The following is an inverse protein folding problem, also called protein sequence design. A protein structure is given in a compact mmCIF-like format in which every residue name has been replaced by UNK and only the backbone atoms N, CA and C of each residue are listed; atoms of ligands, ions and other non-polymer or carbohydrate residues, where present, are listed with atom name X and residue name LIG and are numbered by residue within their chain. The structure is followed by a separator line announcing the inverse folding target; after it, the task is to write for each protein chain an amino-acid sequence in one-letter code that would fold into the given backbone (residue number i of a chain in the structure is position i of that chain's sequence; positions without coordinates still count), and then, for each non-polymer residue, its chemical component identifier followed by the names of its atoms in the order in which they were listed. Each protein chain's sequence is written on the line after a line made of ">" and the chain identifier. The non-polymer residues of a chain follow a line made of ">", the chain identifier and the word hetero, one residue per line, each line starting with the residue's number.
data_IF_772696029804
#
_entry.id   IF_772696029804
#
_cell.length_a   1.000
_cell.length_b   1.000
_cell.length_c   1.000
_cell.angle_alpha   90.00
_cell.angle_beta   90.00
_cell.angle_gamma   90.00
#
_symmetry.space_group_name_H-M   'P 1'
#
loop_
_entity.id
_entity.type
_entity.pdbx_description
1 polymer ?
#
# COMPACT_ATOMS: atom_id res chain seq x y z
N UNK A 1 20.01 11.70 51.60
CA UNK A 1 18.57 11.20 50.90
C UNK A 1 18.79 10.65 49.81
N UNK A 2 19.26 8.94 49.61
CA UNK A 2 19.20 8.22 48.31
C UNK A 2 18.36 8.15 47.35
N UNK A 3 18.62 9.32 46.64
CA UNK A 3 17.40 9.12 45.12
C UNK A 3 17.38 7.87 44.13
N UNK A 4 16.77 7.11 44.50
CA UNK A 4 16.88 5.64 43.68
C UNK A 4 17.08 6.56 41.96
N UNK A 5 17.72 6.20 41.32
CA UNK A 5 17.83 6.31 39.61
C UNK A 5 17.14 6.07 38.81
N UNK A 6 15.93 4.95 39.25
CA UNK A 6 15.57 3.79 38.22
C UNK A 6 14.19 4.10 37.56
N UNK A 7 12.85 4.71 37.86
CA UNK A 7 12.00 4.86 37.49
C UNK A 7 11.09 6.28 37.43
N UNK A 8 11.42 7.38 36.30
CA UNK A 8 11.25 8.11 36.15
C UNK A 8 10.75 8.61 34.58
N UNK A 9 11.17 7.65 33.61
CA UNK A 9 11.43 7.46 32.23
C UNK A 9 10.16 6.55 31.78
N UNK A 10 9.23 7.38 30.66
CA UNK A 10 8.31 6.09 30.45
C UNK A 10 8.67 5.40 29.68
N UNK A 11 8.00 4.29 29.18
CA UNK A 11 8.56 3.13 28.29
C UNK A 11 9.26 3.70 26.54
N UNK A 12 8.59 4.86 26.51
CA UNK A 12 8.82 4.82 24.87
C UNK A 12 9.87 6.54 25.10
N UNK A 13 10.10 6.19 26.12
CA UNK A 13 11.30 7.26 26.54
C UNK A 13 11.09 8.88 26.14
N UNK A 14 9.69 9.08 25.63
CA UNK A 14 9.53 10.78 25.45
C UNK A 14 8.51 11.56 26.64
N UNK A 15 8.55 10.81 27.38
CA UNK A 15 8.23 11.60 28.33
C UNK A 15 9.25 10.88 29.90
N UNK A 16 9.12 11.85 31.01
CA UNK A 16 9.30 11.55 31.99
C UNK A 16 8.80 12.39 33.18
N UNK A 17 8.24 11.42 34.58
CA UNK A 17 8.00 11.53 34.95
C UNK A 17 8.65 12.78 36.68
N UNK A 18 8.33 14.37 36.99
CA UNK A 18 8.80 14.69 37.39
C UNK A 18 8.41 14.74 38.88
N UNK A 19 7.33 14.16 39.16
CA UNK A 19 6.54 13.84 40.47
C UNK A 19 5.35 14.21 40.74
N UNK A 20 4.94 15.20 40.10
CA UNK A 20 3.46 15.68 39.55
C UNK A 20 3.11 15.31 38.65
N UNK A 21 3.73 15.44 37.77
CA UNK A 21 3.21 15.38 36.38
C UNK A 21 4.09 14.57 35.24
N UNK A 22 3.54 14.00 34.20
CA UNK A 22 4.36 13.83 32.84
C UNK A 22 4.98 14.51 32.32
N UNK A 23 5.85 15.25 32.24
CA UNK A 23 6.67 16.14 31.43
C UNK A 23 7.62 15.64 29.73
N UNK A 24 7.32 16.15 28.43
CA UNK A 24 8.20 15.56 27.56
C UNK A 24 9.75 15.91 28.09
N UNK A 25 10.15 14.72 26.92
CA UNK A 25 11.65 15.04 27.42
C UNK A 25 11.88 15.71 26.67
N UNK A 26 12.64 17.03 26.91
CA UNK A 26 13.46 17.94 25.78
C UNK A 26 13.74 17.45 25.04
N UNK A 27 13.08 17.58 23.47
CA UNK A 27 13.18 16.93 22.39
C UNK A 27 11.82 16.43 22.21
N UNK A 28 10.68 17.38 22.30
CA UNK A 28 9.67 16.37 21.94
C UNK A 28 9.55 16.59 20.52
N UNK A 29 9.14 15.29 19.46
CA UNK A 29 9.07 15.30 17.74
C UNK A 29 8.21 16.38 17.06
N UNK A 30 7.85 17.88 17.91
CA UNK A 30 7.45 18.90 17.58
C UNK A 30 8.92 19.89 17.49
N UNK A 31 10.01 19.26 18.11
CA UNK A 31 10.83 19.84 18.02
C UNK A 31 12.41 19.61 17.15
N UNK A 32 11.95 18.00 16.78
CA UNK A 32 13.03 17.11 15.93
C UNK A 32 12.73 17.82 14.36
N UNK A 33 13.38 18.92 13.76
CA UNK A 33 13.00 18.94 12.99
C UNK A 33 12.78 18.77 11.64
N UNK A 34 11.51 19.26 11.33
CA UNK A 34 11.21 18.70 10.09
C UNK A 34 12.17 17.93 9.19
N UNK A 35 12.21 16.85 8.75
CA UNK A 35 13.06 15.93 8.23
C UNK A 35 13.04 16.53 6.74
N UNK A 36 14.31 16.90 6.64
CA UNK A 36 14.38 17.67 5.68
C UNK A 36 13.49 17.82 3.92
N UNK A 37 12.64 18.34 3.42
CA UNK A 37 12.11 18.46 2.83
C UNK A 37 12.54 18.40 1.32
N UNK A 38 13.38 17.25 0.69
CA UNK A 38 13.82 17.51 -0.31
C UNK A 38 12.67 16.30 -0.82
N UNK A 39 13.24 16.71 -2.46
CA UNK A 39 12.51 15.60 -3.47
C UNK A 39 12.84 14.74 -3.51
N UNK A 40 14.94 14.40 -2.94
CA UNK A 40 15.49 12.80 -2.83
C UNK A 40 14.93 11.87 -2.35
N UNK A 41 13.93 12.61 -1.22
CA UNK A 41 13.27 11.49 -0.45
C UNK A 41 11.75 10.93 -0.89
N UNK A 42 11.22 11.40 -2.23
CA UNK A 42 10.14 11.03 -2.63
C UNK A 42 10.59 10.30 -3.96
N UNK A 43 11.71 9.93 -4.49
CA UNK A 43 12.01 8.83 -4.84
C UNK A 43 12.50 7.91 -4.62
N UNK A 44 11.71 6.50 -4.46
CA UNK A 44 11.88 5.18 -4.53
C UNK A 44 13.66 5.15 -4.45
N UNK A 45 14.25 4.03 -3.67
CA UNK A 45 15.68 3.74 -3.47
C UNK A 45 16.51 5.29 -2.77
N UNK A 46 16.14 6.37 -2.77
CA UNK A 46 16.71 7.64 -2.48
C UNK A 46 16.58 7.91 -0.75
N UNK A 47 15.31 7.29 -0.38
CA UNK A 47 14.90 7.27 1.11
C UNK A 47 15.63 7.27 2.14
N UNK A 48 16.19 6.40 2.00
CA UNK A 48 17.29 5.65 3.49
C UNK A 48 18.67 6.15 3.45
N UNK A 49 19.11 7.21 2.38
CA UNK A 49 20.68 7.55 2.94
C UNK A 49 21.76 6.48 1.98
N UNK A 50 21.12 5.16 2.23
CA UNK A 50 22.85 4.53 1.91
C UNK A 50 23.17 3.99 0.51
N UNK A 51 24.58 4.78 0.48
CA UNK A 51 25.09 4.72 -1.35
C UNK A 51 24.67 3.95 -2.09
N UNK A 52 24.52 2.53 -1.47
CA UNK A 52 24.04 1.13 -2.53
C UNK A 52 23.01 1.15 -3.03
N UNK A 53 22.15 1.82 -2.60
CA UNK A 53 21.08 1.56 -2.80
C UNK A 53 20.46 2.59 -3.67
N UNK A 54 21.41 4.16 -3.30
CA UNK A 54 21.03 5.05 -4.52
C UNK A 54 22.38 4.66 -5.93
N UNK A 55 22.92 3.90 -6.07
CA UNK A 55 23.73 3.08 -7.06
C UNK A 55 22.87 2.01 -7.59
N UNK A 56 22.10 0.98 -7.09
CA UNK A 56 21.04 0.35 -7.50
C UNK A 56 19.61 1.07 -7.86
N UNK A 57 19.20 2.15 -7.60
CA UNK A 57 18.29 3.24 -8.48
C UNK A 57 18.62 3.43 -9.11
N UNK A 58 20.06 4.45 -9.77
CA UNK A 58 20.62 5.03 -10.61
C UNK A 58 20.64 3.91 -11.74
N UNK A 59 21.41 2.62 -11.79
CA UNK A 59 21.51 1.95 -12.47
C UNK A 59 20.23 1.42 -13.52
N UNK A 60 19.64 1.40 -11.78
CA UNK A 60 17.60 0.71 -12.49
C UNK A 60 17.57 1.81 -13.79
N UNK A 61 17.17 3.11 -13.17
CA UNK A 61 16.35 4.07 -13.62
C UNK A 61 17.43 4.28 -15.64
N UNK A 62 18.16 4.19 -15.61
CA UNK A 62 19.26 4.31 -16.83
C UNK A 62 19.26 3.03 -17.51
N UNK A 63 18.96 2.09 -16.68
CA UNK A 63 18.18 1.04 -17.55
C UNK A 63 17.08 1.27 -18.29
N UNK A 64 16.43 1.78 -17.53
CA UNK A 64 14.78 2.21 -18.20
C UNK A 64 15.11 3.46 -19.47
N UNK A 65 16.03 4.10 -19.21
CA UNK A 65 16.06 5.46 -20.18
C UNK A 65 16.83 4.77 -21.42
N UNK A 66 17.87 3.43 -21.14
CA UNK A 66 18.19 2.97 -22.32
C UNK A 66 16.96 2.09 -23.19
N UNK A 67 16.45 0.93 -22.32
CA UNK A 67 15.53 0.86 -22.85
C UNK A 67 14.43 1.00 -23.71
N UNK A 68 14.06 2.47 -23.07
CA UNK A 68 13.13 3.41 -23.68
C UNK A 68 13.78 3.52 -25.09
N UNK A 69 14.64 4.20 -25.11
CA UNK A 69 15.52 5.16 -26.25
C UNK A 69 15.49 3.78 -27.54
N UNK A 70 15.69 2.54 -27.10
CA UNK A 70 16.19 1.37 -28.24
C UNK A 70 14.51 1.14 -28.59
N UNK A 71 13.70 0.75 -28.03
CA UNK A 71 12.27 0.63 -28.18
C UNK A 71 11.55 1.45 -29.18
N UNK A 72 11.77 3.00 -28.48
CA UNK A 72 11.62 3.93 -29.75
C UNK A 72 12.22 4.31 -30.90
N UNK A 73 13.77 3.64 -31.07
CA UNK A 73 14.53 3.82 -32.38
C UNK A 73 13.81 2.95 -33.41
N UNK A 74 13.29 1.53 -32.14
CA UNK A 74 13.25 0.46 -33.48
C UNK A 74 11.44 0.39 -34.16
N UNK A 75 11.01 1.45 -33.37
CA UNK A 75 9.16 1.48 -33.55
C UNK A 75 8.43 0.03 -32.92
N UNK A 76 9.82 -0.82 -32.16
CA UNK A 76 8.91 -2.43 -32.08
C UNK A 76 8.43 -2.08 -30.85
N UNK A 77 7.07 -1.45 -30.61
CA UNK A 77 5.97 -1.80 -29.71
C UNK A 77 6.65 -2.87 -28.66
N UNK A 78 6.24 -3.90 -29.12
CA UNK A 78 6.02 -5.29 -28.66
C UNK A 78 7.69 -5.66 -27.53
N UNK A 79 8.52 -5.27 -28.56
CA UNK A 79 10.02 -5.34 -27.49
C UNK A 79 10.08 -3.98 -26.13
N UNK A 80 9.34 -3.42 -26.84
CA UNK A 80 9.46 -2.09 -25.91
C UNK A 80 8.76 -2.44 -24.57
N UNK A 81 7.28 -3.04 -24.37
CA UNK A 81 6.51 -3.60 -24.02
C UNK A 81 6.93 -4.63 -22.86
N UNK A 82 7.70 -5.75 -23.47
CA UNK A 82 7.89 -6.57 -22.62
C UNK A 82 9.70 -6.18 -22.14
N UNK A 83 10.28 -5.21 -22.52
CA UNK A 83 11.38 -5.03 -21.85
C UNK A 83 10.82 -4.21 -20.41
N UNK A 84 9.63 -2.70 -20.53
CA UNK A 84 9.16 -2.25 -19.51
C UNK A 84 8.92 -3.27 -18.46
N UNK A 85 7.96 -4.80 -18.99
CA UNK A 85 7.52 -5.22 -17.85
C UNK A 85 8.74 -6.25 -17.09
N UNK A 86 9.96 -6.72 -17.66
CA UNK A 86 10.50 -7.08 -16.81
C UNK A 86 11.52 -5.91 -16.36
N UNK A 87 11.27 -4.84 -16.36
CA UNK A 87 12.13 -3.51 -15.50
C UNK A 87 10.91 -3.96 -14.50
N UNK A 88 9.57 -3.40 -14.66
CA UNK A 88 9.01 -3.05 -13.85
C UNK A 88 9.06 -4.52 -12.43
N UNK A 89 9.22 -5.20 -12.73
CA UNK A 89 9.79 -6.80 -12.22
C UNK A 89 10.35 -6.59 -11.03
N UNK A 90 11.59 -6.09 -11.73
CA UNK A 90 13.13 -5.84 -11.32
C UNK A 90 12.72 -4.83 -10.03
N UNK A 91 12.22 -3.73 -10.40
CA UNK A 91 11.81 -2.22 -9.77
C UNK A 91 11.15 -2.85 -8.48
N UNK A 92 10.45 -4.37 -8.17
CA UNK A 92 9.14 -4.58 -8.18
C UNK A 92 9.84 -5.79 -6.83
N UNK A 93 11.13 -6.32 -7.42
CA UNK A 93 12.27 -6.90 -6.77
C UNK A 93 13.09 -6.30 -6.02
N UNK A 94 13.34 -5.16 -6.45
CA UNK A 94 14.37 -4.44 -5.53
C UNK A 94 13.58 -3.88 -4.80
N UNK A 95 12.03 -3.52 -4.13
CA UNK A 95 11.32 -2.83 -3.45
C UNK A 95 10.93 -3.98 -2.63
N UNK A 96 10.45 -5.13 -3.02
CA UNK A 96 9.99 -6.64 -1.91
C UNK A 96 10.91 -6.75 -0.58
N UNK A 97 12.01 -6.12 -0.60
CA UNK A 97 12.54 -6.36 0.48
C UNK A 97 12.79 -4.78 1.25
N UNK A 98 11.72 -3.67 1.49
CA UNK A 98 11.23 -2.48 1.98
C UNK A 98 9.81 -2.96 2.27
N UNK A 99 8.68 -4.05 1.71
CA UNK A 99 8.03 -4.48 1.90
C UNK A 99 7.49 -5.54 2.71
N UNK A 100 8.49 -6.49 2.36
CA UNK A 100 9.21 -7.56 3.64
C UNK A 100 8.89 -7.26 4.79
N UNK A 101 9.82 -5.74 4.92
CA UNK A 101 10.35 -5.48 6.44
C UNK A 101 8.78 -5.11 6.86
N UNK A 102 7.68 -5.11 6.29
CA UNK A 102 6.46 -4.36 6.55
C UNK A 102 5.36 -5.38 6.77
N UNK A 103 5.26 -5.86 6.25
CA UNK A 103 4.11 -7.10 6.02
C UNK A 103 4.91 -8.88 6.63
N UNK A 104 4.39 -8.93 7.49
CA UNK A 104 5.00 -10.11 8.63
C UNK A 104 4.84 -11.67 7.51
N UNK A 105 4.17 -11.13 6.42
CA UNK A 105 3.53 -12.48 5.75
C UNK A 105 4.64 -12.79 4.59
N UNK A 106 5.24 -13.60 5.06
CA UNK A 106 6.68 -13.98 4.22
C UNK A 106 6.00 -15.13 3.03
N UNK A 107 6.74 -14.75 1.78
CA UNK A 107 6.72 -15.25 0.68
C UNK A 107 5.63 -14.59 -0.28
N UNK A 108 4.63 -14.23 -0.53
CA UNK A 108 3.56 -13.76 -1.25
C UNK A 108 3.92 -12.67 -2.18
N UNK A 109 4.48 -11.76 -2.28
CA UNK A 109 5.09 -10.87 -3.35
C UNK A 109 5.59 -10.96 -4.14
N UNK A 110 7.04 -11.98 -3.78
CA UNK A 110 8.36 -12.22 -4.45
C UNK A 110 7.80 -13.17 -5.13
N UNK A 111 6.76 -14.66 -4.25
CA UNK A 111 6.71 -15.29 -5.83
C UNK A 111 5.69 -15.00 -6.72
N UNK A 112 5.03 -14.13 -6.77
CA UNK A 112 4.55 -13.55 -7.54
C UNK A 112 4.79 -12.60 -8.41
N UNK A 113 6.02 -11.92 -8.39
CA UNK A 113 6.88 -10.94 -8.91
C UNK A 113 7.68 -11.69 -9.82
N UNK A 114 8.02 -12.89 -9.07
CA UNK A 114 9.02 -14.20 -9.72
C UNK A 114 7.77 -15.22 -10.89
N UNK A 115 7.11 -15.24 -10.57
CA UNK A 115 5.84 -15.89 -11.42
C UNK A 115 5.29 -15.07 -12.52
N UNK A 116 4.87 -13.84 -12.50
CA UNK A 116 4.97 -13.04 -13.27
C UNK A 116 6.03 -12.60 -14.56
N UNK A 117 7.45 -12.52 -13.86
CA UNK A 117 8.34 -12.50 -14.13
C UNK A 117 8.63 -13.92 -15.66
N UNK A 118 8.45 -15.01 -14.59
CA UNK A 118 8.82 -16.23 -15.41
C UNK A 118 7.93 -16.64 -16.68
N UNK A 119 6.84 -15.94 -16.34
CA UNK A 119 5.60 -16.25 -17.33
C UNK A 119 6.17 -15.34 -18.64
N UNK A 120 6.71 -13.94 -17.97
CA UNK A 120 7.00 -12.68 -18.95
C UNK A 120 8.15 -13.21 -19.81
N UNK A 121 8.98 -13.85 -18.99
CA UNK A 121 10.33 -14.69 -19.09
C UNK A 121 10.35 -15.48 -21.09
N UNK A 122 9.46 -16.71 -20.37
CA UNK A 122 8.92 -18.12 -21.33
C UNK A 122 7.71 -17.12 -22.57
N UNK A 123 7.21 -16.48 -22.12
CA UNK A 123 6.44 -15.71 -23.56
C UNK A 123 6.98 -15.66 -24.39
N UNK A 124 7.64 -15.37 -25.12
CA UNK A 124 8.64 -14.88 -26.05
C UNK A 124 9.41 -16.35 -26.57
N UNK A 125 9.88 -17.03 -25.60
CA UNK A 125 10.67 -18.51 -26.11
C UNK A 125 9.10 -19.34 -26.54
N UNK A 126 8.16 -19.38 -25.75
CA UNK A 126 7.27 -19.88 -26.15
C UNK A 126 6.74 -19.70 -27.47
N UNK A 127 6.80 -18.62 -28.15
CA UNK A 127 6.32 -18.03 -29.15
C UNK A 127 7.30 -18.01 -30.55
N UNK A 128 8.86 -18.20 -29.77
CA UNK A 128 9.94 -18.22 -30.85
C UNK A 128 9.48 -19.95 -31.22
N UNK A 129 9.95 -20.85 -30.42
CA UNK A 129 10.07 -22.29 -30.09
C UNK A 129 8.46 -22.43 -31.52
N UNK A 130 7.25 -22.00 -31.30
CA UNK A 130 6.19 -21.74 -32.16
C UNK A 130 6.44 -22.06 -33.21
N UNK A 131 7.11 -20.73 -33.36
CA UNK A 131 6.70 -20.39 -35.00
C UNK A 131 8.07 -21.12 -35.80
N UNK A 132 9.25 -21.67 -34.97
CA UNK A 132 10.24 -22.64 -35.39
C UNK A 132 9.53 -23.87 -35.79
N UNK A 133 8.32 -24.40 -34.89
CA UNK A 133 7.89 -25.65 -35.25
C UNK A 133 6.61 -25.31 -36.68
N UNK A 134 6.44 -24.59 -36.91
CA UNK A 134 5.53 -23.84 -38.41
C UNK A 134 6.01 -23.84 -39.00
N UNK A 135 7.21 -23.64 -39.16
CA UNK A 135 8.52 -23.63 -40.06
C UNK A 135 8.55 -25.09 -40.44
N UNK A 136 8.70 -25.97 -39.73
CA UNK A 136 8.82 -27.17 -40.09
C UNK A 136 7.69 -28.29 -40.71
N UNK A 137 6.61 -28.09 -40.26
CA UNK A 137 5.58 -28.45 -41.10
C UNK A 137 4.27 -27.50 -41.12
N UNK A 138 4.12 -26.64 -42.28
CA UNK A 138 2.89 -25.98 -42.62
C UNK A 138 1.25 -26.05 -42.27
N UNK A 139 1.06 -26.89 -42.46
CA UNK A 139 -0.40 -27.57 -42.66
C UNK A 139 -1.09 -27.85 -41.25
N UNK A 140 -0.03 -27.85 -40.40
CA UNK A 140 -0.80 -28.25 -38.77
C UNK A 140 -1.01 -26.94 -38.15
N UNK A 141 -0.26 -25.55 -38.72
CA UNK A 141 -0.36 -24.11 -37.93
C UNK A 141 -1.55 -23.41 -38.32
N UNK A 142 -2.11 -23.64 -39.32
CA UNK A 142 -3.65 -23.44 -39.60
C UNK A 142 -4.33 -23.55 -38.87
N UNK A 143 -4.92 -25.24 -38.54
CA UNK A 143 -5.35 -25.63 -37.95
C UNK A 143 -5.50 -25.31 -36.30
N UNK A 144 -4.35 -24.86 -35.66
CA UNK A 144 -4.37 -24.62 -34.15
C UNK A 144 -4.55 -22.89 -34.02
N UNK A 145 -4.52 -21.91 -35.12
CA UNK A 145 -4.79 -20.88 -34.98
C UNK A 145 -6.08 -20.57 -34.55
N UNK A 146 -6.88 -21.46 -35.19
CA UNK A 146 -8.66 -21.54 -35.36
C UNK A 146 -9.50 -22.17 -33.79
N UNK A 147 -8.22 -23.04 -32.85
CA UNK A 147 -8.65 -23.55 -31.84
C UNK A 147 -9.45 -22.31 -30.56
N UNK A 148 -10.77 -23.04 -30.52
CA UNK A 148 -11.11 -21.27 -29.55
C UNK A 148 -10.41 -21.38 -28.27
N UNK A 149 -9.93 -21.98 -27.60
CA UNK A 149 -9.29 -22.27 -26.38
C UNK A 149 -7.66 -21.93 -26.68
N UNK A 150 -6.94 -21.41 -27.19
CA UNK A 150 -5.66 -20.94 -27.73
C UNK A 150 -6.06 -19.52 -28.22
N UNK A 151 -7.17 -19.25 -28.91
CA UNK A 151 -7.61 -17.55 -28.93
C UNK A 151 -7.74 -16.80 -27.32
N UNK A 152 -9.01 -17.40 -26.61
CA UNK A 152 -9.40 -17.36 -25.25
C UNK A 152 -8.33 -17.27 -24.42
N UNK A 153 -7.23 -17.78 -24.23
CA UNK A 153 -6.10 -18.08 -23.23
C UNK A 153 -5.59 -16.81 -23.88
N UNK A 154 -4.90 -16.59 -25.12
CA UNK A 154 -4.00 -15.61 -25.52
C UNK A 154 -4.73 -14.20 -25.54
N UNK A 155 -6.32 -14.35 -25.40
CA UNK A 155 -6.77 -12.84 -24.88
C UNK A 155 -7.28 -12.92 -23.31
N UNK A 156 -7.17 -13.75 -22.80
CA UNK A 156 -7.75 -13.85 -21.35
C UNK A 156 -6.60 -13.20 -20.28
N UNK A 157 -5.53 -13.91 -20.70
CA UNK A 157 -4.31 -13.85 -19.94
C UNK A 157 -4.34 -12.18 -19.77
N UNK A 158 -3.89 -11.13 -21.12
CA UNK A 158 -3.82 -9.45 -20.91
C UNK A 158 -5.13 -9.17 -20.34
N UNK A 159 -6.65 -9.74 -20.39
CA UNK A 159 -7.45 -9.03 -20.07
C UNK A 159 -7.33 -8.83 -18.32
N UNK A 160 -7.36 -10.43 -17.78
CA UNK A 160 -7.37 -10.39 -16.64
C UNK A 160 -5.73 -9.49 -15.64
N UNK A 161 -4.72 -9.35 -16.56
CA UNK A 161 -3.37 -8.41 -16.27
C UNK A 161 -3.86 -6.74 -16.34
N UNK A 162 -4.86 -6.80 -17.46
CA UNK A 162 -5.61 -5.00 -17.30
C UNK A 162 -6.64 -5.27 -16.39
N UNK A 163 -7.43 -5.81 -15.98
CA UNK A 163 -8.22 -5.89 -14.81
C UNK A 163 -7.77 -6.18 -13.36
N UNK A 164 -6.49 -6.13 -13.42
CA UNK A 164 -5.71 -6.75 -11.78
C UNK A 164 -6.40 -5.22 -10.86
N UNK A 165 -5.63 -4.07 -11.15
CA UNK A 165 -6.20 -2.92 -10.55
C UNK A 165 -7.60 -2.97 -9.63
N UNK A 166 -8.63 -3.40 -10.66
CA UNK A 166 -10.05 -3.54 -10.23
C UNK A 166 -10.42 -4.83 -9.28
N UNK A 167 -9.75 -5.76 -10.04
CA UNK A 167 -9.88 -6.68 -9.09
C UNK A 167 -9.45 -7.03 -7.77
N UNK A 168 -8.39 -6.13 -7.54
CA UNK A 168 -7.70 -5.53 -6.13
C UNK A 168 -8.79 -4.55 -5.77
N UNK A 169 -9.37 -3.90 -6.06
CA UNK A 169 -10.00 -2.06 -5.20
C UNK A 169 -11.26 -3.54 -5.03
N UNK A 170 -11.68 -4.17 -5.64
CA UNK A 170 -13.10 -5.00 -5.16
C UNK A 170 -12.95 -6.00 -4.13
N UNK A 171 -12.04 -6.52 -4.55
CA UNK A 171 -11.66 -7.63 -2.72
C UNK A 171 -11.44 -7.50 -1.56
N UNK A 172 -10.33 -5.91 -1.89
CA UNK A 172 -10.39 -5.32 -0.74
C UNK A 172 -10.88 -4.28 -0.12
N UNK A 173 -11.87 -3.98 -0.70
CA UNK A 173 -13.52 -3.03 -0.48
C UNK A 173 -12.68 -1.75 0.27
N UNK A 174 -12.17 -1.00 -0.65
CA UNK A 174 -11.50 0.35 -0.60
C UNK A 174 -12.72 0.88 -1.16
N UNK A 175 -12.29 1.99 -0.03
CA UNK A 175 -13.30 3.33 -0.05
C UNK A 175 -13.87 4.00 -1.60
N UNK A 176 -12.89 4.20 -2.55
CA UNK A 176 -13.01 5.02 -3.94
C UNK A 176 -12.38 3.76 -4.67
N UNK A 177 -12.84 2.18 -4.55
CA UNK A 177 -13.32 0.97 -5.23
C UNK A 177 -14.03 1.26 -6.84
N UNK A 178 -14.56 2.19 -7.05
CA UNK A 178 -15.05 2.68 -7.98
C UNK A 178 -14.64 3.81 -8.76
N UNK A 179 -14.03 4.59 -8.00
CA UNK A 179 -13.33 5.61 -8.53
C UNK A 179 -11.70 4.50 -9.52
N UNK A 180 -11.27 3.56 -8.71
CA UNK A 180 -9.82 2.87 -8.93
C UNK A 180 -10.62 2.47 -10.47
N UNK A 181 -11.88 1.67 -10.48
CA UNK A 181 -12.36 0.97 -11.34
C UNK A 181 -12.31 1.84 -12.76
N UNK A 182 -13.17 2.53 -12.72
CA UNK A 182 -12.95 4.24 -14.14
C UNK A 182 -11.94 4.29 -14.13
N UNK A 183 -10.99 4.67 -13.40
CA UNK A 183 -9.33 4.84 -14.57
C UNK A 183 -8.85 3.79 -14.94
N UNK A 184 -8.93 2.58 -14.36
CA UNK A 184 -8.47 1.18 -14.66
C UNK A 184 -8.69 0.97 -16.29
N UNK A 185 -10.46 1.31 -16.24
CA UNK A 185 -11.30 1.00 -18.04
C UNK A 185 -11.00 2.66 -18.67
N UNK A 186 -11.09 4.13 -18.22
CA UNK A 186 -10.60 4.88 -19.28
C UNK A 186 -9.81 5.20 -19.44
N UNK A 187 -8.47 4.78 -18.11
CA UNK A 187 -6.83 5.23 -18.89
C UNK A 187 -6.00 3.92 -18.14
N UNK A 188 -6.64 2.89 -18.22
CA UNK A 188 -5.84 1.73 -17.83
C UNK A 188 -4.76 0.89 -19.10
N UNK A 189 -5.41 1.29 -20.38
CA UNK A 189 -4.38 1.30 -21.48
C UNK A 189 -3.02 2.48 -21.56
N UNK A 190 -2.98 3.01 -20.56
CA UNK A 190 -2.15 3.97 -20.68
C UNK A 190 -1.39 3.59 -19.20
N UNK A 191 -0.05 3.57 -19.22
CA UNK A 191 0.92 2.74 -17.97
C UNK A 191 0.82 3.67 -16.68
N UNK A 192 0.06 5.05 -17.00
CA UNK A 192 0.18 6.11 -16.21
C UNK A 192 -0.91 5.82 -15.22
N UNK A 193 -2.28 5.60 -16.21
CA UNK A 193 -3.56 5.12 -15.77
C UNK A 193 -4.21 3.89 -14.89
N UNK A 194 -3.25 3.06 -15.59
CA UNK A 194 -2.99 1.54 -14.87
C UNK A 194 -2.68 1.48 -13.39
N UNK A 195 -1.27 2.26 -13.21
CA UNK A 195 -0.67 2.48 -12.04
C UNK A 195 -1.16 3.64 -11.19
N UNK A 196 -2.17 4.34 -11.37
CA UNK A 196 -3.25 5.30 -10.85
C UNK A 196 -3.64 4.22 -9.82
N UNK A 197 -4.95 3.77 -11.12
CA UNK A 197 -5.89 2.48 -10.46
C UNK A 197 -4.86 1.72 -9.66
N UNK A 198 -3.91 1.23 -10.00
CA UNK A 198 -3.17 0.14 -8.94
C UNK A 198 -3.06 0.72 -7.54
N UNK A 199 -2.21 1.87 -7.33
CA UNK A 199 -1.86 2.98 -6.28
C UNK A 199 -3.51 2.93 -5.61
N UNK A 200 -4.29 3.23 -5.91
CA UNK A 200 -5.68 3.56 -4.83
C UNK A 200 -5.86 2.16 -4.91
N UNK A 201 -6.05 0.85 -5.45
CA UNK A 201 -6.26 -0.02 -5.36
C UNK A 201 -5.63 -0.85 -3.88
N UNK A 202 -4.55 -0.17 -3.90
CA UNK A 202 -3.17 -0.70 -2.76
C UNK A 202 -3.58 0.11 -1.35
N UNK A 203 -4.36 1.49 -2.00
CA UNK A 203 -4.36 3.05 -0.45
C UNK A 203 -4.95 1.65 0.32
N UNK A 204 -3.97 1.83 1.86
CA UNK A 204 -4.01 1.06 2.89
C UNK A 204 -5.41 2.17 3.43
N UNK A 205 -6.58 2.14 3.95
CA UNK A 205 -7.88 2.29 4.49
C UNK A 205 -6.50 2.84 5.69
N UNK A 206 -6.76 4.28 5.62
CA UNK A 206 -5.61 5.46 6.08
C UNK A 206 -5.71 4.84 7.46
N UNK A 207 -4.43 4.03 7.73
CA UNK A 207 -4.25 4.06 9.43
C UNK A 207 -5.27 4.66 10.09
N UNK A 208 -6.02 4.34 10.84
CA UNK A 208 -6.48 5.54 11.93
C UNK A 208 -5.25 6.32 12.41
N UNK A 209 -5.41 7.82 12.64
CA UNK A 209 -4.41 8.62 12.90
C UNK A 209 -4.34 8.33 14.38
N UNK A 210 -2.76 7.59 14.78
CA UNK A 210 -2.75 7.08 15.66
C UNK A 210 -3.14 8.08 16.82
N UNK A 211 -4.00 7.65 17.89
CA UNK A 211 -4.40 8.06 18.61
C UNK A 211 -3.39 8.52 19.65
N UNK A 212 -3.15 9.82 20.55
CA UNK A 212 -1.89 9.75 21.23
C UNK A 212 -2.97 9.44 22.41
N UNK A 213 -2.06 7.74 22.96
CA UNK A 213 -2.74 7.56 23.92
C UNK A 213 -1.90 7.09 24.90
N UNK A 214 -2.29 7.28 26.57
CA UNK A 214 -1.18 7.09 27.68
C UNK A 214 -0.88 5.58 27.15
N UNK A 215 0.23 5.29 28.52
CA UNK A 215 1.40 3.86 27.91
C UNK A 215 -0.05 2.74 28.45
N UNK A 216 -0.68 3.47 29.33
CA UNK A 216 -1.62 2.27 29.65
C UNK A 216 -2.78 2.10 28.74
N UNK A 217 -3.09 3.02 27.58
CA UNK A 217 -4.34 3.12 26.78
C UNK A 217 -5.73 3.61 27.72
N UNK A 218 -5.87 4.17 29.20
CA UNK A 218 -7.27 4.42 29.49
C UNK A 218 -7.19 5.60 29.24
N UNK A 219 -6.58 6.59 28.57
CA UNK A 219 -6.58 8.11 28.49
C UNK A 219 -5.98 7.97 27.03
N UNK A 220 -6.77 9.31 26.24
CA UNK A 220 -6.13 9.95 25.27
C UNK A 220 -6.23 11.31 25.11
N UNK A 221 -5.26 11.92 24.67
CA UNK A 221 -4.95 13.21 24.40
C UNK A 221 -6.09 14.33 23.50
N UNK A 222 -7.19 15.11 24.06
CA UNK A 222 -7.88 15.76 23.37
C UNK A 222 -7.33 17.11 22.44
N UNK A 223 -6.42 17.44 23.06
CA UNK A 223 -5.12 18.23 22.72
C UNK A 223 -5.39 19.50 23.47
N UNK A 224 -5.80 19.59 24.25
CA UNK A 224 -6.30 20.19 26.00
C UNK A 224 -6.22 19.52 26.90
N UNK A 225 -6.80 18.40 27.51
CA UNK A 225 -6.78 17.72 28.56
C UNK A 225 -6.81 15.85 27.96
N UNK A 226 -6.11 15.39 29.01
CA UNK A 226 -5.95 13.67 29.79
C UNK A 226 -7.61 13.40 29.30
N UNK A 227 -8.69 12.81 28.96
CA UNK A 227 -10.00 12.13 28.61
C UNK A 227 -10.06 10.05 28.80
N UNK A 228 -10.45 10.07 29.83
CA UNK A 228 -10.59 8.85 30.05
C UNK A 228 -11.40 8.24 28.80
N UNK A 229 -10.52 7.06 27.93
CA UNK A 229 -11.04 6.31 26.98
C UNK A 229 -12.43 5.51 27.31
N UNK A 230 -12.61 4.96 28.61
CA UNK A 230 -13.71 4.54 28.53
C UNK A 230 -15.02 5.11 28.88
N UNK A 231 -14.74 6.26 29.28
CA UNK A 231 -16.27 7.34 28.98
C UNK A 231 -16.42 8.06 27.62
N UNK A 232 -15.53 8.39 27.05
CA UNK A 232 -15.45 8.86 25.72
C UNK A 232 -14.77 8.18 24.61
N UNK A 233 -14.93 7.87 23.74
CA UNK A 233 -13.76 7.25 22.80
C UNK A 233 -13.31 8.48 21.40
N UNK A 234 -11.88 8.26 21.14
CA UNK A 234 -11.45 9.18 20.56
C UNK A 234 -12.22 9.70 19.26
N UNK A 235 -12.59 10.73 18.82
CA UNK A 235 -13.61 11.10 18.20
C UNK A 235 -12.70 10.78 16.68
N UNK A 236 -11.55 10.55 16.14
CA UNK A 236 -11.04 10.05 14.90
C UNK A 236 -10.52 8.08 15.11
N UNK A 237 -11.01 7.95 16.27
CA UNK A 237 -10.92 6.46 16.58
C UNK A 237 -11.38 5.48 15.00
N UNK A 238 -10.94 4.57 14.92
CA UNK A 238 -11.44 3.55 13.82
C UNK A 238 -12.29 2.90 14.57
N UNK A 239 -14.05 2.91 14.10
CA UNK A 239 -15.03 2.23 14.66
C UNK A 239 -15.61 1.21 14.04
N UNK A 240 -16.39 0.25 14.55
CA UNK A 240 -16.85 -0.16 13.49
C UNK A 240 -18.19 0.11 12.80
N UNK A 241 -18.93 -0.56 12.27
CA UNK A 241 -20.34 0.25 11.39
C UNK A 241 -21.18 0.51 12.39
N UNK A 242 -21.31 -0.57 13.08
CA UNK A 242 -22.39 -0.31 14.09
C UNK A 242 -22.15 0.82 15.07
N UNK A 243 -21.14 0.87 14.82
CA UNK A 243 -20.57 2.22 16.40
C UNK A 243 -20.46 1.65 17.68
N UNK A 244 -20.65 0.15 18.04
CA UNK A 244 -20.24 -0.34 19.33
C UNK A 244 -19.19 -0.78 19.69
N UNK A 245 -18.40 -0.60 18.80
CA UNK A 245 -16.88 -0.85 18.59
C UNK A 245 -15.37 0.09 18.81
N UNK A 246 -14.69 0.61 19.18
CA UNK A 246 -13.51 1.37 18.88
C UNK A 246 -12.31 0.86 18.58
N UNK A 247 -11.21 0.98 18.05
CA UNK A 247 -10.02 0.31 17.81
C UNK A 247 -9.24 1.27 18.28
N UNK A 248 -8.62 0.40 19.95
CA UNK A 248 -7.53 1.51 20.65
C UNK A 248 -6.08 1.42 20.03
N UNK A 249 -5.59 0.41 18.58
CA UNK A 249 -4.42 0.26 18.51
C UNK A 249 -4.32 -0.59 18.83
N UNK A 250 -4.87 -1.92 19.62
CA UNK A 250 -4.12 -2.88 20.04
C UNK A 250 -5.64 -4.44 19.57
N UNK A 251 -6.66 -3.45 20.69
CA UNK A 251 -7.94 -4.37 20.74
C UNK A 251 -9.15 -3.45 20.62
N UNK A 252 -10.34 -3.91 20.08
CA UNK A 252 -11.61 -3.91 19.96
C UNK A 252 -12.04 -3.26 21.57
N UNK A 253 -12.62 -2.35 21.41
CA UNK A 253 -13.08 -1.45 22.89
C UNK A 253 -14.66 -1.01 22.74
N UNK A 254 -15.43 -1.51 23.91
CA UNK A 254 -16.49 -1.14 23.43
C UNK A 254 -17.13 0.76 23.84
N UNK A 255 -17.66 1.15 22.62
CA UNK A 255 -18.21 2.50 22.56
C UNK A 255 -18.80 2.70 23.73
N UNK A 256 -18.66 3.32 24.41
CA UNK A 256 -19.13 4.24 25.58
C UNK A 256 -21.02 4.40 25.27
N UNK A 257 -21.73 3.35 25.35
CA UNK A 257 -23.55 3.36 25.00
C UNK A 257 -23.51 4.74 25.16
N UNK A 258 -24.54 5.68 24.19
CA UNK A 258 -25.16 6.93 24.56
C UNK A 258 -26.00 6.79 25.12
N UNK A 259 -25.44 7.75 26.39
CA UNK A 259 -27.00 7.67 27.28
C UNK A 259 -28.26 7.58 26.53
N UNK A 260 -28.94 6.53 27.13
CA UNK A 260 -30.07 6.36 26.25
C UNK A 260 -30.92 7.72 26.16
N UNK A 261 -31.11 7.97 24.87
CA UNK A 261 -31.67 10.10 24.77
C UNK A 261 -32.80 10.00 25.94
N UNK A 262 -33.10 10.12 26.82
CA UNK A 262 -33.78 11.18 28.07
C UNK A 262 -35.20 10.76 27.28
N UNK A 263 -36.27 10.13 28.09
CA UNK A 263 -37.43 10.37 27.09
C UNK A 263 -38.07 11.57 27.37
N UNK A 264 -38.24 11.84 25.88
CA UNK A 264 -38.91 13.02 25.19
C UNK A 264 -40.13 13.51 26.73
N UNK A 265 -40.03 14.11 27.48
CA UNK A 265 -40.91 14.39 28.63
C UNK A 265 -42.01 15.14 27.70
N UNK A 266 -42.52 14.48 26.97
CA UNK A 266 -43.81 15.13 26.45
C UNK A 266 -44.33 16.24 27.60
N UNK A 267 -44.32 17.31 27.05
CA UNK A 267 -44.79 18.09 28.35
C UNK A 267 -46.64 18.61 28.07
N UNK A 268 -47.04 17.70 28.51
CA UNK A 268 -48.44 17.50 28.34
C UNK A 268 -49.17 19.35 29.02
N UNK A 269 -49.48 19.86 28.01
CA UNK A 269 -50.03 20.98 27.64
C UNK A 269 -51.20 20.83 28.21
N UNK A 270 -51.32 21.77 29.82
CA UNK A 270 -52.71 22.22 29.91
C UNK A 270 -53.09 23.31 29.75
N UNK A 271 -54.23 22.64 28.68
CA UNK A 271 -55.51 23.48 28.11
C UNK A 271 -56.56 23.92 29.18
#
# INVERSE_FOLDING_TARGET
>A
MKISRNQTLSRDRFWWWDGHSWQPTLGTPAQAGRPPSGWRRRVPGFRRGSAWRMVVAVLGYLGIAATLATGLANLNLAGFLGELTALALLLLAADAFGVQSRIGILWAPAALALAALTVLLLAPEVSHGFQQGCQSRPGTCEAWKEQPGYVAGRLAIPLLLYLLPTVIALVRAVPDRWLAACINVLFGLTCIGWLAALALSLERRGNPVPVPLSGDRRWWWSGSRWIDSTAMPPPMAARTPDGAWWWNGVEWRPAATPPASAPTVATLGTG
#
